data_IF_032517356907
#
_entry.id   IF_032517356907
#
_cell.length_a   1.000
_cell.length_b   1.000
_cell.length_c   1.000
_cell.angle_alpha   90.00
_cell.angle_beta   90.00
_cell.angle_gamma   90.00
#
_symmetry.space_group_name_H-M   'P 1'
#
loop_
_entity.id
_entity.type
_entity.pdbx_description
1 polymer ?
#
# COMPACT_ATOMS: atom_id res chain seq x y z
N UNK A 1 1.57 30.14 37.94
CA UNK A 1 1.51 30.25 36.14
C UNK A 1 2.01 28.14 36.12
N UNK A 2 1.17 27.25 36.38
CA UNK A 2 1.71 26.27 35.69
C UNK A 2 0.91 26.05 34.52
N UNK A 3 1.65 25.69 33.29
CA UNK A 3 1.73 25.21 31.90
C UNK A 3 0.92 24.30 31.97
N UNK A 4 0.01 24.07 31.49
CA UNK A 4 -1.08 23.01 31.16
C UNK A 4 -0.28 22.42 30.36
N UNK A 5 0.24 21.02 30.31
CA UNK A 5 0.42 19.95 29.02
C UNK A 5 -0.47 20.23 27.81
N UNK A 6 -0.30 20.62 26.69
CA UNK A 6 -1.16 20.47 25.45
C UNK A 6 -1.10 18.69 24.88
N UNK A 7 -1.53 18.09 25.57
CA UNK A 7 -1.86 16.83 25.24
C UNK A 7 -2.35 16.69 23.52
N UNK A 8 -1.14 16.44 22.61
CA UNK A 8 -1.13 16.84 21.31
C UNK A 8 -1.76 14.91 20.89
N UNK A 9 -2.77 14.73 21.71
CA UNK A 9 -3.37 13.28 20.83
C UNK A 9 -3.59 13.63 19.36
N UNK A 10 -2.55 13.20 18.62
CA UNK A 10 -3.37 13.15 17.02
C UNK A 10 -4.41 13.03 16.92
N UNK A 11 -5.12 13.40 16.21
CA UNK A 11 -6.58 13.45 15.81
C UNK A 11 -6.34 11.92 15.38
N UNK A 12 -7.13 10.66 15.78
CA UNK A 12 -7.50 9.45 15.41
C UNK A 12 -7.97 10.07 13.86
N UNK A 13 -7.31 8.96 12.91
CA UNK A 13 -7.33 9.35 11.90
C UNK A 13 -8.28 7.93 11.08
N UNK A 14 -8.96 7.60 12.14
CA UNK A 14 -9.57 6.31 11.93
C UNK A 14 -10.34 6.38 10.50
N UNK A 15 -10.31 5.13 9.51
CA UNK A 15 -10.83 5.20 8.34
C UNK A 15 -10.31 6.64 6.70
N UNK A 16 -9.31 6.85 7.64
CA UNK A 16 -8.53 7.68 6.25
C UNK A 16 -7.42 6.46 5.76
N UNK A 17 -7.06 6.90 4.01
CA UNK A 17 -6.29 6.14 3.72
C UNK A 17 -4.83 6.35 3.94
N UNK A 18 -4.38 7.16 4.51
CA UNK A 18 -3.60 7.05 5.47
C UNK A 18 -3.30 5.99 6.59
N UNK A 19 -4.16 6.04 7.42
CA UNK A 19 -4.53 4.65 8.58
C UNK A 19 -4.77 3.68 8.28
N UNK A 20 -5.04 3.23 6.76
CA UNK A 20 -5.36 1.92 6.49
C UNK A 20 -3.97 1.70 5.95
N UNK A 21 -3.22 2.45 5.44
CA UNK A 21 -1.90 2.44 5.04
C UNK A 21 -0.73 1.89 6.08
N UNK A 22 -0.81 2.54 7.11
CA UNK A 22 -0.49 2.61 8.32
C UNK A 22 -0.20 1.17 9.05
N UNK A 23 -1.73 0.80 9.26
CA UNK A 23 -1.93 -0.54 9.24
C UNK A 23 -1.30 -1.78 8.10
N UNK A 24 -1.59 -1.58 7.36
CA UNK A 24 -1.05 -2.25 6.11
C UNK A 24 0.38 -2.70 6.32
N UNK A 25 1.18 -1.19 6.16
CA UNK A 25 2.24 -1.19 6.43
C UNK A 25 3.10 -2.27 7.38
N UNK A 26 2.67 -2.66 8.79
CA UNK A 26 2.90 -2.97 9.93
C UNK A 26 2.34 -4.54 10.40
N UNK A 27 1.23 -4.90 9.42
CA UNK A 27 1.05 -6.18 9.23
C UNK A 27 1.92 -6.96 8.44
N UNK A 28 2.64 -6.02 7.16
CA UNK A 28 3.77 -6.40 6.00
C UNK A 28 4.79 -6.54 7.15
N UNK A 29 5.53 -5.55 7.80
CA UNK A 29 6.06 -5.37 8.54
C UNK A 29 6.84 -6.88 9.68
N UNK A 30 5.47 -7.49 9.88
CA UNK A 30 5.34 -8.37 10.98
C UNK A 30 5.57 -9.98 9.92
N UNK A 31 5.17 -9.93 8.63
CA UNK A 31 5.45 -10.75 7.74
C UNK A 31 6.62 -10.89 7.13
N UNK A 32 8.05 -10.26 7.45
CA UNK A 32 9.32 -9.69 6.67
C UNK A 32 8.80 -9.30 5.35
N UNK A 33 7.92 -8.71 5.30
CA UNK A 33 7.39 -7.85 3.91
C UNK A 33 7.95 -6.22 4.52
N UNK A 34 8.81 -5.43 3.09
CA UNK A 34 8.66 -4.24 3.49
C UNK A 34 8.25 -3.24 2.24
N UNK A 35 7.37 -2.63 2.89
CA UNK A 35 6.76 -1.62 1.75
C UNK A 35 6.64 -0.12 1.89
N UNK A 36 6.82 0.83 0.66
CA UNK A 36 6.86 2.26 0.48
C UNK A 36 5.34 2.45 -0.40
N UNK A 37 4.57 3.62 0.19
CA UNK A 37 3.51 4.26 -0.63
C UNK A 37 3.69 5.31 -1.79
N UNK A 38 2.51 5.37 -2.33
CA UNK A 38 2.45 6.08 -3.38
C UNK A 38 3.53 5.91 -4.65
N UNK A 39 3.15 4.53 -5.42
CA UNK A 39 4.52 4.53 -6.00
C UNK A 39 4.02 4.54 -7.54
N UNK A 40 4.64 5.38 -8.26
CA UNK A 40 4.03 5.78 -9.86
C UNK A 40 4.80 3.99 -10.41
N UNK A 41 4.05 3.68 -11.44
CA UNK A 41 4.41 2.66 -12.21
C UNK A 41 4.33 3.22 -13.95
N UNK A 42 5.19 2.21 -14.29
CA UNK A 42 5.20 2.56 -15.96
C UNK A 42 4.14 2.81 -16.65
N UNK A 43 2.99 2.47 -16.51
CA UNK A 43 1.94 2.63 -17.30
C UNK A 43 1.24 4.65 -17.04
N UNK A 44 2.41 5.08 -16.20
CA UNK A 44 1.17 6.32 -15.86
C UNK A 44 0.22 6.03 -14.52
N UNK A 45 -0.01 4.82 -14.01
CA UNK A 45 -0.92 4.81 -13.05
C UNK A 45 0.69 4.90 -11.56
N UNK A 46 -0.16 4.84 -10.31
CA UNK A 46 0.44 4.81 -8.99
C UNK A 46 -0.47 3.70 -8.24
N UNK A 47 0.58 2.70 -7.47
CA UNK A 47 0.01 1.83 -6.62
C UNK A 47 -0.07 2.60 -5.33
N UNK A 48 -0.83 2.15 -4.34
CA UNK A 48 -1.26 3.15 -3.18
C UNK A 48 0.10 2.37 -1.82
N UNK A 49 0.08 1.22 -2.14
CA UNK A 49 1.44 0.64 -1.40
C UNK A 49 1.84 -0.45 -2.72
N UNK A 50 3.32 -0.33 -2.38
CA UNK A 50 4.20 -1.59 -2.93
C UNK A 50 4.61 -1.83 -2.34
N UNK A 51 5.07 -3.56 -1.77
CA UNK A 51 5.98 -4.19 -0.75
C UNK A 51 6.55 -5.52 -1.70
N UNK A 52 7.92 -5.30 -0.79
CA UNK A 52 8.56 -6.54 -1.05
C UNK A 52 9.19 -7.55 -0.05
N UNK A 53 8.77 -8.98 -0.44
CA UNK A 53 9.28 -10.05 0.62
C UNK A 53 10.92 -10.39 0.45
N UNK A 54 11.21 -11.16 1.36
CA UNK A 54 12.14 -12.00 1.01
C UNK A 54 13.08 -12.77 0.26
N UNK A 55 11.80 -12.98 -0.63
CA UNK A 55 11.64 -14.16 -1.83
C UNK A 55 12.02 -12.83 -3.02
N UNK A 56 11.65 -11.46 -3.12
CA UNK A 56 12.14 -10.72 -3.97
C UNK A 56 10.51 -10.34 -4.62
N UNK A 57 9.31 -11.13 -3.91
CA UNK A 57 8.10 -11.13 -4.54
C UNK A 57 7.49 -10.03 -4.17
N UNK A 58 7.00 -9.01 -5.54
CA UNK A 58 6.34 -7.60 -5.00
C UNK A 58 4.94 -7.73 -4.75
N UNK A 59 4.67 -7.32 -3.90
CA UNK A 59 3.07 -7.02 -3.97
C UNK A 59 2.29 -5.57 -4.16
N UNK A 60 1.57 -5.46 -4.62
CA UNK A 60 0.81 -4.08 -4.87
C UNK A 60 -0.77 -4.49 -3.84
N UNK A 61 -0.80 -3.03 -2.79
CA UNK A 61 -1.85 -2.97 -2.68
C UNK A 61 -2.38 -2.02 -2.83
N UNK A 62 -4.00 -1.81 -3.40
CA UNK A 62 -4.92 -0.74 -3.61
C UNK A 62 -5.58 -0.52 -2.42
N UNK A 63 -6.15 1.19 -1.53
CA UNK A 63 -6.49 1.45 -0.48
C UNK A 63 -7.70 1.81 -0.69
N UNK A 64 -8.89 1.31 -0.77
CA UNK A 64 -10.34 1.78 -0.67
C UNK A 64 -10.70 2.13 0.34
N UNK A 65 -11.25 3.82 0.38
CA UNK A 65 -11.86 3.99 1.76
C UNK A 65 -13.22 4.09 1.56
N UNK A 66 -13.99 4.25 0.47
CA UNK A 66 -15.19 4.14 0.54
C UNK A 66 -15.86 3.15 -1.08
N UNK A 67 -17.09 2.73 -0.65
CA UNK A 67 -17.65 2.16 -1.87
C UNK A 67 -17.87 2.55 -3.45
N UNK A 68 -18.19 4.29 -3.32
CA UNK A 68 -17.72 4.87 -4.25
C UNK A 68 -16.26 4.79 -5.03
N UNK A 69 -15.11 4.81 -4.26
CA UNK A 69 -13.56 4.74 -4.78
C UNK A 69 -13.30 4.05 -4.81
N UNK A 70 -14.48 2.23 -4.30
CA UNK A 70 -13.21 0.94 -4.73
C UNK A 70 -14.81 0.83 -6.60
N UNK A 71 -15.83 1.23 -6.65
CA UNK A 71 -16.55 1.11 -8.00
C UNK A 71 -16.04 2.16 -9.09
N UNK A 72 -15.70 3.03 -8.49
CA UNK A 72 -15.28 3.92 -9.57
C UNK A 72 -13.82 3.70 -10.26
N UNK A 73 -13.02 2.71 -9.32
CA UNK A 73 -11.41 2.38 -9.99
C UNK A 73 -11.59 1.32 -10.95
N UNK A 74 -11.66 1.43 -12.68
CA UNK A 74 -11.92 0.47 -13.09
C UNK A 74 -10.48 -0.13 -13.87
N UNK A 75 -9.42 0.24 -13.39
CA UNK A 75 -8.07 -0.05 -14.17
C UNK A 75 -7.12 -0.80 -13.04
N UNK A 76 -7.82 -0.47 -11.80
CA UNK A 76 -6.43 -1.93 -11.23
C UNK A 76 -6.17 -3.04 -11.55
N UNK A 77 -6.91 -3.40 -13.12
CA UNK A 77 -6.69 -5.02 -13.56
C UNK A 77 -5.17 -5.05 -14.23
N UNK A 78 -4.60 -3.43 -14.85
CA UNK A 78 -3.15 -3.07 -14.98
C UNK A 78 -2.02 -3.39 -14.42
N UNK A 79 -2.95 -3.04 -12.83
CA UNK A 79 -1.48 -3.56 -11.63
C UNK A 79 -0.73 -4.86 -11.72
N UNK A 80 -1.70 -6.17 -12.03
CA UNK A 80 -1.07 -8.00 -12.17
C UNK A 80 0.48 -7.58 -12.58
N UNK A 81 0.43 -6.67 -13.91
CA UNK A 81 1.91 -6.37 -14.71
C UNK A 81 2.53 -6.15 -14.22
N UNK A 82 2.18 -5.88 -12.76
CA UNK A 82 3.74 -5.10 -11.99
C UNK A 82 3.74 -5.99 -10.73
N UNK A 83 3.10 -6.42 -10.33
CA UNK A 83 3.15 -7.55 -8.85
C UNK A 83 2.39 -9.27 -9.16
N UNK A 84 3.47 -9.99 -7.84
CA UNK A 84 3.21 -11.05 -7.71
C UNK A 84 2.02 -11.50 -7.01
N UNK A 85 1.59 -10.28 -6.45
CA UNK A 85 0.21 -10.40 -6.08
C UNK A 85 -0.36 -9.51 -5.70
N UNK A 86 -1.82 -9.34 -5.27
CA UNK A 86 -2.49 -7.82 -5.54
C UNK A 86 -3.48 -7.92 -4.26
N UNK A 87 -3.36 -7.14 -3.44
CA UNK A 87 -4.54 -6.35 -2.22
C UNK A 87 -5.59 -5.49 -2.36
N UNK A 88 -6.49 -5.71 -2.26
CA UNK A 88 -7.37 -4.48 -1.70
C UNK A 88 -6.85 -4.32 -0.03
N UNK A 89 -6.80 -3.01 0.38
CA UNK A 89 -7.24 -2.84 1.73
C UNK A 89 -8.51 -1.27 2.13
N UNK A 90 -8.50 -2.05 2.73
CA UNK A 90 -10.26 -1.26 3.23
C UNK A 90 -10.59 -0.47 5.25
N UNK A 91 -10.50 0.29 5.29
CA UNK A 91 -11.20 0.50 6.79
C UNK A 91 -11.54 -0.21 6.89
N UNK A 92 -12.33 -0.30 8.80
CA UNK A 92 -12.58 -1.20 9.67
C UNK A 92 -14.31 -0.48 9.09
N UNK A 93 -15.54 -1.36 9.02
CA UNK A 93 -16.43 -0.92 9.02
C UNK A 93 -16.82 -0.79 7.50
N UNK A 94 -16.02 -1.32 6.47
CA UNK A 94 -16.53 -1.39 4.98
C UNK A 94 -17.17 -2.74 4.62
N UNK A 95 -17.82 -2.29 3.74
CA UNK A 95 -19.17 -3.89 3.70
C UNK A 95 -18.25 -4.77 2.71
N UNK A 96 -17.80 -5.63 3.27
CA UNK A 96 -16.46 -6.68 2.76
C UNK A 96 -17.43 -7.67 1.62
N UNK A 97 -19.10 -7.20 1.69
CA UNK A 97 -19.81 -7.90 0.49
C UNK A 97 -19.27 -7.68 -0.44
N UNK A 98 -19.03 -6.62 -0.66
CA UNK A 98 -18.83 -6.35 -2.24
C UNK A 98 -17.21 -7.05 -3.29
N UNK A 99 -16.53 -7.24 -1.91
CA UNK A 99 -15.20 -8.58 -2.72
C UNK A 99 -15.49 -9.48 -2.83
N UNK A 100 -16.51 -9.99 -2.73
CA UNK A 100 -17.28 -11.75 -3.34
C UNK A 100 -17.82 -11.67 -4.76
N UNK A 101 -17.88 -10.27 -5.35
CA UNK A 101 -18.67 -9.83 -6.78
C UNK A 101 -17.41 -10.25 -7.90
N UNK A 102 -17.80 -11.75 -8.40
CA UNK A 102 -16.98 -11.61 -9.79
C UNK A 102 -16.71 -10.49 -10.09
N UNK A 103 -16.67 -9.66 -10.23
CA UNK A 103 -15.96 -8.08 -11.19
C UNK A 103 -14.64 -7.50 -10.14
N UNK A 104 -14.35 -8.19 -9.23
CA UNK A 104 -13.26 -7.87 -8.24
C UNK A 104 -12.56 -9.10 -8.51
N UNK A 105 -12.32 -9.95 -8.83
CA UNK A 105 -11.81 -11.18 -9.14
C UNK A 105 -11.37 -11.46 -7.71
N UNK A 106 -12.47 -12.11 -7.31
CA UNK A 106 -12.29 -12.74 -5.20
C UNK A 106 -11.13 -14.01 -5.19
N UNK A 107 -11.25 -14.57 -6.28
CA UNK A 107 -10.17 -15.67 -6.78
C UNK A 107 -8.62 -15.37 -6.83
N UNK A 108 -8.24 -13.84 -7.63
CA UNK A 108 -7.29 -13.71 -7.75
C UNK A 108 -6.62 -12.31 -6.75
N UNK A 109 -7.23 -11.75 -5.91
CA UNK A 109 -6.98 -10.67 -5.16
C UNK A 109 -7.83 -10.98 -3.57
N UNK A 110 -6.57 -10.34 -3.17
CA UNK A 110 -6.51 -11.03 -1.24
C UNK A 110 -7.24 -9.58 -1.01
N UNK A 111 -7.65 -9.68 0.06
CA UNK A 111 -8.18 -8.65 0.89
C UNK A 111 -7.87 -8.20 2.37
N UNK A 112 -7.49 -6.99 3.01
CA UNK A 112 -6.78 -6.52 4.06
C UNK A 112 -7.84 -5.58 4.60
N UNK A 113 -8.04 -5.91 6.22
CA UNK A 113 -8.81 -5.16 6.87
C UNK A 113 -8.05 -3.88 7.87
N UNK A 114 -7.62 -2.77 8.16
CA UNK A 114 -6.79 -1.85 8.27
C UNK A 114 -7.50 -0.87 9.37
N UNK A 115 -6.86 -0.30 10.32
CA UNK A 115 -6.83 0.93 10.66
C UNK A 115 -5.47 1.38 11.14
N UNK A 116 -5.07 2.21 11.84
CA UNK A 116 -3.66 3.29 12.06
C UNK A 116 -3.10 2.38 13.29
N UNK A 117 -3.91 1.09 13.54
CA UNK A 117 -3.04 0.39 14.56
C UNK A 117 -2.24 -0.75 14.32
N UNK A 118 -3.62 -1.63 13.10
CA UNK A 118 -2.90 -3.07 12.70
C UNK A 118 -3.48 -3.11 11.40
N UNK A 119 -3.50 -4.03 10.84
CA UNK A 119 -4.02 -4.50 9.80
C UNK A 119 -4.11 -6.37 10.08
N UNK A 120 -5.43 -6.77 9.56
CA UNK A 120 -5.77 -8.13 9.44
C UNK A 120 -5.83 -8.65 7.87
N UNK A 121 -5.21 -9.64 7.48
CA UNK A 121 -5.10 -10.47 6.17
C UNK A 121 -6.74 -11.30 6.27
N UNK A 122 -7.50 -10.48 5.90
CA UNK A 122 -9.23 -11.57 5.35
C UNK A 122 -8.98 -12.57 4.73
N UNK A 123 -8.31 -12.29 3.49
CA UNK A 123 -8.17 -13.17 2.03
C UNK A 123 -6.61 -13.24 1.48
N UNK A 124 -6.44 -14.54 1.39
CA UNK A 124 -4.85 -14.17 0.96
C UNK A 124 -5.38 -13.86 -0.46
N UNK A 125 -4.27 -13.45 -0.98
CA UNK A 125 -3.82 -13.41 -2.59
C UNK A 125 -3.00 -14.28 -3.16
N UNK A 126 -3.67 -15.03 -3.97
CA UNK A 126 -2.38 -15.84 -5.32
C UNK A 126 -1.40 -15.20 -5.39
N UNK A 127 -0.59 -16.04 -5.59
CA UNK A 127 0.58 -15.68 -6.38
C UNK A 127 0.49 -15.72 -7.76
N UNK A 128 0.60 -15.12 -8.18
CA UNK A 128 0.85 -14.67 -9.89
C UNK A 128 2.17 -14.28 -10.28
N UNK A 129 3.39 -15.32 -10.44
CA UNK A 129 4.47 -14.91 -10.83
C UNK A 129 4.82 -13.67 -11.97
N UNK A 130 5.35 -12.75 -11.60
CA UNK A 130 5.85 -11.73 -12.29
C UNK A 130 6.93 -12.63 -13.13
N UNK A 131 6.81 -12.27 -14.66
CA UNK A 131 8.23 -12.31 -15.37
C UNK A 131 9.63 -12.10 -15.05
N UNK A 132 10.88 -12.69 -14.98
CA UNK A 132 12.20 -12.04 -14.32
C UNK A 132 12.35 -11.02 -14.75
N UNK A 133 12.37 -10.66 -16.29
CA UNK A 133 13.04 -8.96 -16.75
C UNK A 133 11.99 -7.93 -16.04
N UNK A 134 10.70 -8.15 -15.79
CA UNK A 134 9.95 -7.34 -15.39
C UNK A 134 10.11 -7.74 -13.54
N UNK A 135 10.37 -8.15 -13.16
CA UNK A 135 10.70 -8.44 -11.20
C UNK A 135 11.77 -7.64 -11.57
N UNK A 136 12.83 -7.98 -11.83
CA UNK A 136 14.24 -7.41 -11.87
C UNK A 136 14.27 -5.28 -11.89
N UNK A 137 13.37 -5.44 -13.19
CA UNK A 137 13.15 -3.92 -13.42
C UNK A 137 12.36 -2.91 -12.33
N UNK A 138 11.54 -3.70 -11.34
CA UNK A 138 10.16 -3.30 -10.89
C UNK A 138 11.14 -3.24 -9.04
N UNK A 139 11.81 -4.22 -9.24
CA UNK A 139 12.65 -4.29 -8.02
C UNK A 139 13.54 -3.09 -7.25
N UNK A 140 14.53 -2.53 -9.17
CA UNK A 140 14.75 -1.83 -9.25
C UNK A 140 14.55 -0.21 -8.80
N UNK A 141 13.80 -0.24 -9.60
CA UNK A 141 12.57 0.97 -9.10
C UNK A 141 12.18 0.96 -7.88
N UNK A 142 11.90 -0.02 -7.23
CA UNK A 142 11.51 0.08 -5.58
C UNK A 142 12.73 0.31 -5.07
N UNK A 143 13.72 -0.36 -5.27
CA UNK A 143 14.99 0.12 -4.19
C UNK A 143 15.37 1.78 -4.13
N UNK A 144 15.60 1.44 -5.44
CA UNK A 144 16.09 3.14 -6.15
C UNK A 144 15.07 4.22 -5.03
N UNK A 145 13.78 4.01 -5.26
CA UNK A 145 12.95 4.74 -4.72
C UNK A 145 12.59 4.63 -3.35
N UNK A 146 12.88 3.90 -2.39
CA UNK A 146 13.05 3.70 -1.10
C UNK A 146 14.39 4.59 -0.73
N UNK A 147 15.27 4.41 -1.12
CA UNK A 147 16.43 4.94 -0.92
C UNK A 147 16.49 6.43 -0.90
N UNK A 148 15.96 7.30 -2.25
CA UNK A 148 15.89 8.47 -2.63
C UNK A 148 15.20 9.15 -1.06
N UNK A 149 13.99 8.57 -1.00
CA UNK A 149 12.73 8.82 0.17
C UNK A 149 13.73 8.50 1.98
N UNK A 150 14.47 7.77 1.55
CA UNK A 150 15.12 7.84 2.86
C UNK A 150 16.38 8.59 2.83
N UNK A 151 16.72 9.07 1.85
CA UNK A 151 18.08 10.25 1.37
C UNK A 151 17.09 11.45 1.99
N UNK A 152 16.02 11.24 1.22
CA UNK A 152 15.35 12.75 1.87
C UNK A 152 14.73 13.01 2.86
N UNK A 153 14.54 12.33 3.58
CA UNK A 153 14.45 12.35 4.76
C UNK A 153 15.54 12.75 5.98
N UNK A 154 16.53 12.25 5.82
CA UNK A 154 18.04 12.53 6.87
C UNK A 154 18.88 13.76 6.37
N UNK A 155 18.27 14.05 4.95
CA UNK A 155 18.66 15.90 4.89
C UNK A 155 17.62 16.14 3.42
N UNK A 156 16.68 16.51 4.46
CA UNK A 156 15.40 17.86 4.12
C UNK A 156 15.84 18.89 3.53
N UNK A 157 17.01 19.60 3.25
CA UNK A 157 17.18 20.63 2.85
C UNK A 157 17.44 20.89 1.61
N UNK A 158 18.71 19.49 1.26
CA UNK A 158 19.28 19.09 0.13
C UNK A 158 17.67 18.75 -0.87
N UNK A 159 16.66 17.54 -0.29
CA UNK A 159 15.80 17.11 -1.11
C UNK A 159 14.92 18.72 -2.08
N UNK A 160 14.59 19.55 -1.03
CA UNK A 160 13.79 20.54 -1.38
C UNK A 160 14.25 21.01 -2.16
N UNK A 161 15.86 21.83 -2.54
CA UNK A 161 16.74 22.14 -3.59
C UNK A 161 16.27 21.62 -4.61
N UNK A 162 16.50 20.18 -5.34
CA UNK A 162 16.17 19.48 -6.22
C UNK A 162 14.67 19.05 -6.86
N UNK A 163 13.93 19.87 -6.04
CA UNK A 163 12.54 19.52 -6.28
C UNK A 163 11.72 18.19 -6.12
N UNK A 164 12.28 17.58 -5.08
CA UNK A 164 11.93 16.06 -4.86
C UNK A 164 10.42 16.40 -4.25
#
# INVERSE_FOLDING_TARGET
>A
MTAALTETCSPLTDGTALAVARGTLRLFFRHDMSGIMEVPLPNGRRADIMAIDGAGRLTIVEIKCSRADLLGDMKWPDYFDYCDRYFWAVPMGFDLSLFDSEALWPARTGLIVADQYDAELVRPAPIEPLAAARRKAETLRFARRAARRLTAINDPDHAAEIGW
#
